data_IF_816626741350
#
_entry.id   IF_816626741350
#
_cell.length_a   1.000
_cell.length_b   1.000
_cell.length_c   1.000
_cell.angle_alpha   90.00
_cell.angle_beta   90.00
_cell.angle_gamma   90.00
#
_symmetry.space_group_name_H-M   'P 1'
#
loop_
_entity.id
_entity.type
_entity.pdbx_description
1 polymer ?
#
# COMPACT_ATOMS: atom_id res chain seq x y z
N UNK A 1 19.88 3.67 5.12
CA UNK A 1 19.92 4.90 4.77
C UNK A 1 21.35 6.02 6.19
N UNK A 2 20.69 5.75 6.98
CA UNK A 2 21.27 5.91 8.64
C UNK A 2 22.70 5.13 8.89
N UNK A 3 22.37 4.20 9.12
CA UNK A 3 23.64 2.96 9.21
C UNK A 3 24.03 1.68 8.33
N UNK A 4 24.10 1.88 7.07
CA UNK A 4 24.22 0.91 6.26
C UNK A 4 25.01 -0.78 7.00
N UNK A 5 25.98 -0.31 7.29
CA UNK A 5 26.90 -1.60 7.87
C UNK A 5 26.24 -2.62 8.82
N UNK A 6 25.22 -1.87 10.05
CA UNK A 6 24.32 -2.52 10.98
C UNK A 6 23.16 -2.44 10.68
N UNK A 7 22.65 -2.37 9.71
CA UNK A 7 21.57 -2.59 8.28
C UNK A 7 21.82 -3.82 7.80
N UNK A 8 22.88 -4.03 7.20
CA UNK A 8 23.55 -5.26 6.41
C UNK A 8 23.27 -6.35 7.54
N UNK A 9 24.28 -6.48 8.99
CA UNK A 9 24.43 -6.91 10.13
C UNK A 9 23.20 -8.00 10.21
N UNK A 10 22.42 -6.89 11.13
CA UNK A 10 21.55 -7.22 11.26
C UNK A 10 20.08 -8.31 9.97
N UNK A 11 20.12 -7.64 8.68
CA UNK A 11 19.82 -8.46 8.26
C UNK A 11 20.25 -10.13 7.77
N UNK A 12 21.53 -10.12 7.50
CA UNK A 12 22.07 -11.28 7.39
C UNK A 12 21.80 -12.61 8.63
N UNK A 13 22.08 -11.63 10.04
CA UNK A 13 21.79 -12.16 11.46
C UNK A 13 20.55 -12.62 11.41
N UNK A 14 19.64 -12.28 11.07
CA UNK A 14 18.19 -12.08 10.87
C UNK A 14 17.70 -13.39 9.80
N UNK A 15 18.19 -13.50 8.67
CA UNK A 15 18.56 -14.70 7.74
C UNK A 15 19.48 -15.93 8.38
N UNK A 16 20.36 -16.06 9.04
CA UNK A 16 20.91 -16.78 9.37
C UNK A 16 20.63 -17.81 10.45
N UNK A 17 19.34 -16.51 11.44
CA UNK A 17 18.91 -17.28 12.64
C UNK A 17 17.47 -18.42 12.25
N UNK A 18 17.27 -18.08 10.82
CA UNK A 18 16.16 -18.87 10.05
C UNK A 18 14.79 -17.61 10.11
N UNK A 19 13.80 -17.54 8.82
CA UNK A 19 13.78 -16.64 7.99
C UNK A 19 12.02 -17.47 7.88
N UNK A 20 10.96 -17.17 7.02
CA UNK A 20 9.76 -17.72 6.69
C UNK A 20 9.98 -17.93 5.46
N UNK A 21 10.03 -19.42 5.35
CA UNK A 21 10.93 -19.87 3.81
C UNK A 21 9.00 -20.97 3.11
N UNK A 22 8.28 -21.08 3.78
CA UNK A 22 7.29 -21.94 3.61
C UNK A 22 5.50 -20.87 4.15
N UNK A 23 4.44 -21.16 3.36
CA UNK A 23 2.97 -20.37 3.61
C UNK A 23 2.82 -20.96 5.49
N UNK A 24 2.88 -22.54 5.31
CA UNK A 24 2.58 -22.38 6.53
C UNK A 24 3.37 -22.19 7.71
N UNK A 25 4.78 -21.61 7.69
CA UNK A 25 4.92 -20.04 9.09
C UNK A 25 4.48 -19.07 8.73
N UNK A 26 3.13 -18.57 7.62
CA UNK A 26 3.32 -16.99 7.83
C UNK A 26 2.60 -16.76 9.21
N UNK A 27 2.73 -15.81 9.60
CA UNK A 27 2.48 -15.30 11.29
C UNK A 27 1.09 -14.32 11.10
N UNK A 28 0.14 -15.05 11.02
CA UNK A 28 -1.01 -14.42 11.41
C UNK A 28 -2.42 -15.05 12.30
N UNK A 29 -3.32 -14.37 12.11
CA UNK A 29 -5.07 -14.79 13.18
C UNK A 29 -5.69 -15.45 12.20
N UNK A 30 -6.09 -16.45 11.60
CA UNK A 30 -7.09 -17.45 11.54
C UNK A 30 -8.42 -17.24 12.03
N UNK A 31 -8.99 -16.08 11.32
CA UNK A 31 -10.96 -15.95 11.97
C UNK A 31 -11.85 -16.84 12.21
N UNK A 32 -11.60 -18.02 11.61
CA UNK A 32 -12.29 -19.66 11.99
C UNK A 32 -11.82 -20.04 13.62
N UNK A 33 -10.73 -19.62 14.27
CA UNK A 33 -10.78 -19.87 15.50
C UNK A 33 -11.49 -19.04 16.03
N UNK A 34 -11.26 -17.73 16.08
CA UNK A 34 -11.82 -16.74 16.59
C UNK A 34 -13.89 -16.61 16.67
N UNK A 35 -13.87 -17.29 15.34
CA UNK A 35 -15.63 -17.21 15.12
C UNK A 35 -15.89 -15.90 14.76
N UNK A 36 -14.97 -15.14 14.08
CA UNK A 36 -15.57 -13.89 13.80
C UNK A 36 -14.95 -13.85 12.59
N UNK A 37 -15.63 -13.01 11.12
CA UNK A 37 -15.10 -12.74 9.85
C UNK A 37 -14.03 -11.86 10.03
N UNK A 38 -13.15 -11.22 8.81
CA UNK A 38 -11.84 -10.55 8.97
C UNK A 38 -12.89 -8.76 9.15
N UNK A 39 -12.12 -8.64 10.19
CA UNK A 39 -12.67 -7.28 10.89
C UNK A 39 -12.84 -5.99 9.67
N UNK A 40 -11.66 -5.87 8.72
CA UNK A 40 -11.65 -4.82 7.69
C UNK A 40 -13.23 -5.27 6.96
N UNK A 41 -13.95 -6.14 6.87
CA UNK A 41 -14.96 -6.45 6.07
C UNK A 41 -16.18 -5.65 6.62
N UNK A 42 -16.11 -5.87 7.87
CA UNK A 42 -17.15 -4.58 8.57
C UNK A 42 -16.85 -3.28 8.82
N UNK A 43 -15.11 -3.06 8.93
CA UNK A 43 -15.51 -1.68 8.35
C UNK A 43 -15.48 -0.50 7.08
N UNK A 44 -14.98 -1.47 5.97
CA UNK A 44 -15.38 -1.34 4.79
C UNK A 44 -17.35 -1.23 4.32
N UNK A 45 -17.80 -2.39 5.30
CA UNK A 45 -18.66 -2.51 4.12
C UNK A 45 -19.65 -1.95 5.39
N UNK A 46 -19.60 -2.80 6.24
CA UNK A 46 -20.73 -2.36 7.18
C UNK A 46 -21.05 -0.80 7.78
N UNK A 47 -19.92 -0.43 8.16
CA UNK A 47 -19.98 0.90 8.79
C UNK A 47 -19.56 1.89 7.12
N UNK A 48 -19.27 1.29 6.29
CA UNK A 48 -18.86 2.27 5.27
C UNK A 48 -17.97 3.41 5.04
N UNK A 49 -16.88 2.92 5.85
CA UNK A 49 -15.94 4.13 6.68
C UNK A 49 -14.58 4.08 5.41
N UNK A 50 -14.45 3.11 4.86
CA UNK A 50 -13.67 2.85 3.66
C UNK A 50 -13.59 2.78 2.67
N UNK A 51 -12.99 2.80 1.31
CA UNK A 51 -12.96 3.17 0.01
C UNK A 51 -11.69 2.92 -0.71
N UNK A 52 -11.31 1.96 -1.77
CA UNK A 52 -10.68 1.99 -2.30
C UNK A 52 -9.81 3.29 -2.49
N UNK A 53 -8.19 3.50 -2.15
CA UNK A 53 -7.43 4.38 -2.98
C UNK A 53 -7.25 4.24 -3.83
N UNK A 54 -7.19 5.41 -4.92
CA UNK A 54 -6.98 5.92 -6.26
C UNK A 54 -5.24 5.34 -6.59
N UNK A 55 -4.11 5.27 -5.51
CA UNK A 55 -2.82 4.75 -5.65
C UNK A 55 -2.78 4.01 -5.55
N UNK A 56 -3.39 2.77 -5.05
CA UNK A 56 -3.92 1.42 -4.86
C UNK A 56 -4.37 1.11 -6.26
N UNK A 57 -5.43 1.65 -6.84
CA UNK A 57 -5.71 1.75 -8.09
C UNK A 57 -4.85 1.36 -9.47
N UNK A 58 -4.22 2.71 -9.23
CA UNK A 58 -3.33 2.89 -10.63
C UNK A 58 -1.95 1.53 -10.40
N UNK A 59 -1.82 1.31 -9.50
CA UNK A 59 -0.75 0.59 -9.21
C UNK A 59 -0.97 -1.34 -9.98
N UNK A 60 -2.39 -1.71 -9.33
CA UNK A 60 -3.36 -2.71 -10.46
C UNK A 60 -3.27 -2.75 -11.65
N UNK A 61 -3.88 -1.20 -11.97
CA UNK A 61 -4.20 -1.21 -13.27
C UNK A 61 -2.49 -0.94 -14.00
N UNK A 62 -1.97 -0.46 -13.48
CA UNK A 62 -0.52 -0.07 -14.37
C UNK A 62 0.00 -1.52 -15.08
N UNK A 63 -0.25 -2.77 -13.80
CA UNK A 63 -0.14 -4.18 -14.69
C UNK A 63 -1.11 -5.18 -15.01
N UNK A 64 -2.53 -4.71 -14.68
CA UNK A 64 -3.88 -5.29 -15.01
C UNK A 64 -3.67 -6.69 -14.14
N UNK A 65 -3.44 -6.08 -13.06
CA UNK A 65 -3.14 -7.10 -11.59
C UNK A 65 -4.69 -7.84 -11.15
N UNK A 66 -4.88 -9.20 -11.52
CA UNK A 66 -6.08 -9.50 -11.03
C UNK A 66 -6.63 -9.61 -9.18
N UNK A 67 -6.05 -8.87 -8.73
CA UNK A 67 -6.47 -8.27 -7.40
C UNK A 67 -7.22 -7.05 -7.85
N UNK A 68 -7.48 -5.89 -8.39
CA UNK A 68 -8.59 -4.92 -8.43
C UNK A 68 -9.60 -5.61 -8.86
N UNK A 69 -10.56 -6.75 -9.32
CA UNK A 69 -11.51 -7.25 -9.68
C UNK A 69 -12.00 -8.62 -9.02
N UNK A 70 -11.01 -8.70 -8.14
CA UNK A 70 -10.71 -9.82 -7.29
C UNK A 70 -11.27 -9.59 -5.45
N UNK A 71 -10.51 -8.37 -5.57
CA UNK A 71 -10.98 -8.13 -4.01
C UNK A 71 -11.73 -6.66 -3.64
N UNK A 72 -12.39 -6.09 -5.01
CA UNK A 72 -12.73 -4.77 -4.75
C UNK A 72 -14.22 -5.04 -5.74
N UNK A 73 -15.07 -4.65 -5.23
CA UNK A 73 -16.37 -4.11 -5.76
C UNK A 73 -16.70 -3.72 -7.09
N UNK A 74 -16.98 -3.22 -8.01
CA UNK A 74 -17.52 -1.83 -8.83
C UNK A 74 -18.37 -1.02 -8.13
N UNK A 75 -18.01 -0.07 -8.87
CA UNK A 75 -18.38 1.67 -7.57
C UNK A 75 -20.00 1.83 -7.61
N UNK A 76 -20.43 2.24 -6.74
CA UNK A 76 -22.28 2.77 -6.71
C UNK A 76 -22.18 4.07 -7.94
N UNK A 77 -23.13 4.60 -7.30
CA UNK A 77 -23.33 5.47 -8.11
C UNK A 77 -22.30 7.08 -7.95
N UNK A 78 -21.91 7.74 -8.75
CA UNK A 78 -20.79 8.77 -8.42
C UNK A 78 -21.47 9.78 -9.38
N UNK A 79 -22.00 10.88 -8.85
CA UNK A 79 -22.28 11.64 -9.78
C UNK A 79 -21.37 13.35 -10.01
N UNK A 80 -21.10 13.21 -11.06
CA UNK A 80 -20.01 14.39 -11.73
C UNK A 80 -20.72 16.05 -11.04
N UNK A 81 -20.26 16.54 -10.27
CA UNK A 81 -20.94 18.10 -10.06
C UNK A 81 -20.79 18.95 -11.12
N UNK A 82 -19.81 18.95 -12.35
CA UNK A 82 -19.20 19.83 -12.91
C UNK A 82 -19.95 19.12 -14.04
N UNK A 83 -20.37 17.91 -14.29
CA UNK A 83 -20.65 17.59 -16.03
C UNK A 83 -21.31 16.43 -16.02
N UNK A 84 -22.86 16.48 -15.03
CA UNK A 84 -23.99 15.70 -15.03
C UNK A 84 -23.70 14.69 -16.29
N UNK A 85 -23.39 14.77 -17.23
CA UNK A 85 -23.72 13.66 -18.36
C UNK A 85 -22.08 12.72 -18.18
N UNK A 86 -21.75 13.26 -17.31
CA UNK A 86 -20.18 11.84 -17.29
C UNK A 86 -20.44 11.48 -15.66
N UNK A 87 -21.46 11.39 -15.16
CA UNK A 87 -21.87 10.71 -13.92
C UNK A 87 -21.57 9.17 -14.29
N UNK A 88 -20.85 8.56 -13.42
CA UNK A 88 -20.16 7.44 -13.22
C UNK A 88 -21.32 6.16 -12.70
N UNK A 89 -22.49 5.45 -13.76
CA UNK A 89 -23.44 4.87 -13.11
C UNK A 89 -22.62 3.30 -12.10
N UNK A 90 -23.64 3.05 -11.40
CA UNK A 90 -23.52 1.49 -10.88
C UNK A 90 -23.06 0.62 -11.60
N UNK A 91 -22.03 0.00 -11.38
CA UNK A 91 -21.29 -1.36 -11.77
C UNK A 91 -20.42 -1.29 -12.78
N UNK A 92 -19.89 -0.04 -13.07
CA UNK A 92 -19.44 0.85 -14.36
C UNK A 92 -17.97 0.04 -14.42
N UNK A 93 -16.97 0.20 -13.40
CA UNK A 93 -15.90 0.08 -12.93
C UNK A 93 -15.70 0.13 -11.65
N UNK A 94 -14.19 -0.67 -11.43
CA UNK A 94 -13.69 -0.22 -10.38
C UNK A 94 -12.81 0.83 -10.07
N UNK A 95 -13.15 1.48 -8.87
CA UNK A 95 -12.86 3.31 -8.83
C UNK A 95 -12.44 3.16 -7.46
N UNK A 96 -11.28 3.91 -7.42
CA UNK A 96 -10.64 4.45 -6.20
C UNK A 96 -11.01 6.20 -6.06
N UNK A 97 -10.84 6.53 -4.86
CA UNK A 97 -10.65 7.80 -4.42
C UNK A 97 -9.30 8.26 -4.13
N UNK A 98 -9.40 9.92 -4.74
CA UNK A 98 -7.64 9.87 -4.56
C UNK A 98 -7.18 10.59 -3.30
N UNK A 99 -5.79 10.52 -2.72
CA UNK A 99 -5.72 10.93 -1.20
C UNK A 99 -6.32 12.41 -1.01
N UNK A 100 -6.43 12.76 -0.42
CA UNK A 100 -7.27 14.40 0.12
C UNK A 100 -8.12 14.97 -1.20
N UNK A 101 -9.00 13.96 -1.51
CA UNK A 101 -9.55 14.67 -2.37
C UNK A 101 -10.82 15.11 -2.02
N UNK A 102 -11.47 16.44 -2.93
CA UNK A 102 -12.63 17.52 -2.62
C UNK A 102 -14.24 16.57 -2.78
N UNK A 103 -14.52 15.89 -1.43
CA UNK A 103 -15.60 15.18 -1.65
C UNK A 103 -17.11 16.32 -1.27
N UNK A 104 -16.60 17.10 -0.61
CA UNK A 104 -17.54 18.30 -0.86
C UNK A 104 -18.90 18.33 0.34
N UNK A 105 -18.85 17.32 0.87
CA UNK A 105 -20.10 16.95 1.62
C UNK A 105 -19.60 16.53 2.70
N UNK A 106 -20.76 16.34 4.31
CA UNK A 106 -20.63 15.84 5.20
C UNK A 106 -20.57 14.48 4.93
N UNK A 107 -20.15 13.71 6.01
CA UNK A 107 -19.92 12.30 5.73
C UNK A 107 -21.35 11.38 6.05
N UNK A 108 -21.16 10.66 5.49
CA UNK A 108 -22.78 9.93 5.67
C UNK A 108 -23.98 10.36 5.06
N UNK A 109 -23.70 11.47 4.23
CA UNK A 109 -24.90 12.05 3.54
C UNK A 109 -25.04 11.16 2.49
N UNK A 110 -26.00 10.91 1.92
CA UNK A 110 -26.34 9.61 0.74
C UNK A 110 -26.45 10.76 -0.36
N UNK A 111 -25.98 11.94 -0.82
CA UNK A 111 -25.31 12.58 -1.87
C UNK A 111 -23.90 13.00 -1.72
N UNK A 112 -23.18 12.42 -0.31
CA UNK A 112 -21.51 12.22 -0.69
C UNK A 112 -20.79 11.34 -1.70
N UNK A 113 -20.65 12.39 -2.66
CA UNK A 113 -19.43 11.00 -3.89
C UNK A 113 -18.57 10.34 -3.02
N UNK A 114 -18.70 10.47 -2.10
CA UNK A 114 -17.46 9.12 -1.52
C UNK A 114 -18.25 7.69 -1.31
N UNK A 115 -19.32 7.79 -1.16
CA UNK A 115 -19.88 6.74 -1.11
C UNK A 115 -19.59 5.97 -2.88
N UNK A 116 -19.89 6.64 -3.54
CA UNK A 116 -19.58 6.08 -4.40
C UNK A 116 -18.48 5.22 -5.20
N UNK A 117 -17.82 5.28 -4.23
CA UNK A 117 -16.01 4.76 -4.82
C UNK A 117 -16.33 3.27 -4.50
N UNK A 118 -15.84 2.33 -4.74
CA UNK A 118 -15.14 0.99 -4.56
C UNK A 118 -15.22 0.92 -3.21
N UNK A 119 -16.02 -0.44 -2.98
CA UNK A 119 -15.71 -1.06 -1.46
C UNK A 119 -14.49 -2.68 -1.31
N UNK A 120 -14.07 -3.25 -0.24
CA UNK A 120 -13.87 -4.23 -0.36
C UNK A 120 -14.99 -5.36 -0.85
N UNK A 121 -14.15 -6.26 -1.25
CA UNK A 121 -15.38 -7.49 -1.83
C UNK A 121 -15.12 -8.36 -0.58
N UNK A 122 -16.29 -8.56 0.12
CA UNK A 122 -16.73 -9.01 1.48
C UNK A 122 -16.36 -10.44 1.32
N UNK A 123 -17.17 -11.11 -0.30
CA UNK A 123 -16.66 -12.62 -0.56
C UNK A 123 -15.32 -13.14 -0.81
N UNK A 124 -14.57 -12.42 -1.05
CA UNK A 124 -13.02 -12.42 -1.41
C UNK A 124 -12.31 -12.47 -0.07
N UNK A 125 -12.57 -11.40 0.56
CA UNK A 125 -11.62 -11.28 2.21
C UNK A 125 -12.66 -11.72 3.39
N UNK A 126 -13.71 -11.87 3.43
CA UNK A 126 -14.38 -12.39 4.79
C UNK A 126 -13.76 -13.10 5.61
N UNK A 127 -13.01 -14.12 5.33
CA UNK A 127 -12.33 -15.33 5.64
C UNK A 127 -11.21 -15.06 5.75
N UNK A 128 -10.57 -14.21 5.03
CA UNK A 128 -8.95 -13.68 4.86
C UNK A 128 -8.23 -13.60 6.26
N UNK A 129 -7.09 -14.51 6.97
CA UNK A 129 -6.69 -13.88 7.33
C UNK A 129 -5.86 -12.58 7.87
N UNK A 130 -5.94 -12.31 8.99
CA UNK A 130 -5.21 -10.88 9.27
C UNK A 130 -3.68 -11.25 9.72
N UNK A 131 -2.77 -11.05 8.87
CA UNK A 131 -1.41 -11.45 8.39
C UNK A 131 -0.82 -10.23 9.18
N UNK A 132 0.23 -10.81 10.46
CA UNK A 132 1.37 -10.06 10.58
C UNK A 132 2.11 -10.40 9.73
N UNK A 133 2.84 -10.86 9.18
CA UNK A 133 4.17 -11.20 8.58
C UNK A 133 3.27 -12.75 7.38
N UNK A 134 3.76 -12.21 6.45
CA UNK A 134 3.83 -13.03 5.26
C UNK A 134 5.05 -13.44 4.45
N UNK A 135 4.97 -14.77 3.46
CA UNK A 135 6.36 -15.21 3.05
C UNK A 135 6.62 -14.19 2.02
N UNK A 136 5.21 -13.73 1.14
CA UNK A 136 5.73 -12.68 0.04
C UNK A 136 6.51 -11.65 0.70
N UNK A 137 5.97 -11.05 2.00
CA UNK A 137 7.00 -9.61 2.55
C UNK A 137 8.47 -10.25 2.52
N UNK A 138 9.00 -11.47 3.54
CA UNK A 138 9.95 -12.13 3.62
C UNK A 138 10.70 -11.84 2.26
N UNK A 139 10.10 -12.56 1.73
CA UNK A 139 10.83 -12.54 -0.04
C UNK A 139 11.27 -11.10 -0.89
N UNK A 140 10.47 -10.05 -0.56
CA UNK A 140 10.70 -8.93 -1.48
C UNK A 140 12.05 -8.19 -0.30
N UNK A 141 11.85 -8.28 1.17
CA UNK A 141 12.98 -7.90 2.00
C UNK A 141 14.01 -9.14 1.44
N UNK A 142 13.95 -9.69 1.17
CA UNK A 142 15.44 -10.54 0.97
C UNK A 142 15.96 -10.28 -0.48
N UNK A 143 15.11 -10.62 -1.75
CA UNK A 143 15.29 -9.32 -2.73
C UNK A 143 16.00 -8.10 -2.48
N UNK A 144 15.59 -7.18 -1.56
CA UNK A 144 16.08 -6.08 -1.46
C UNK A 144 17.54 -5.98 -0.87
N UNK A 145 17.69 -6.28 0.27
CA UNK A 145 18.93 -6.78 0.69
C UNK A 145 20.06 -7.38 -0.37
N UNK A 146 19.90 -8.56 -0.99
CA UNK A 146 19.97 -9.09 -2.31
C UNK A 146 20.81 -8.32 -3.22
N UNK A 147 19.87 -7.21 -4.03
CA UNK A 147 20.22 -5.35 -4.44
C UNK A 147 21.20 -5.24 -4.23
N UNK A 148 21.31 -4.65 -2.51
CA UNK A 148 22.39 -4.06 -1.59
C UNK A 148 23.59 -4.80 -1.90
N UNK A 149 23.64 -6.39 -2.25
CA UNK A 149 25.17 -6.86 -2.08
C UNK A 149 24.72 -7.89 -0.71
N UNK A 150 23.95 -8.25 -0.05
CA UNK A 150 24.21 -8.37 1.11
C UNK A 150 23.65 -10.14 1.09
N UNK A 151 24.34 -11.14 2.23
CA UNK A 151 24.23 -11.92 2.35
C UNK A 151 22.41 -12.69 2.51
N UNK A 152 21.65 -13.04 1.31
CA UNK A 152 20.24 -13.13 1.88
C UNK A 152 19.97 -14.37 1.90
N UNK A 153 20.91 -15.62 1.42
CA UNK A 153 20.85 -16.76 1.13
C UNK A 153 20.44 -17.45 -0.28
N UNK A 154 20.09 -16.45 -1.34
CA UNK A 154 19.73 -16.66 -2.91
C UNK A 154 19.57 -14.98 -3.34
N UNK A 155 19.32 -15.42 -4.43
CA UNK A 155 19.30 -14.08 -5.59
C UNK A 155 18.30 -13.22 -5.92
N UNK A 156 18.25 -11.62 -5.56
CA UNK A 156 17.23 -11.03 -5.90
C UNK A 156 16.47 -11.38 -7.27
N UNK A 157 16.49 -12.06 -7.90
CA UNK A 157 15.52 -12.54 -8.98
C UNK A 157 14.68 -13.68 -8.38
N UNK A 158 15.36 -14.44 -7.75
CA UNK A 158 14.64 -15.82 -7.26
C UNK A 158 13.53 -15.12 -5.95
N UNK A 159 13.93 -14.48 -5.07
CA UNK A 159 13.27 -13.89 -3.94
C UNK A 159 12.05 -12.81 -4.52
N UNK A 160 12.22 -11.76 -5.44
CA UNK A 160 11.79 -11.37 -6.21
C UNK A 160 10.29 -11.92 -6.55
N UNK A 161 10.65 -12.90 -7.56
CA UNK A 161 9.41 -13.87 -8.28
C UNK A 161 8.94 -15.00 -7.41
N UNK A 162 9.63 -15.38 -6.33
CA UNK A 162 9.07 -15.96 -5.47
C UNK A 162 8.03 -15.11 -4.57
N UNK A 163 8.06 -13.92 -4.32
CA UNK A 163 7.54 -12.68 -3.37
C UNK A 163 6.37 -13.00 -4.39
N UNK A 164 6.66 -12.34 -5.39
CA UNK A 164 5.10 -12.12 -6.20
C UNK A 164 4.39 -13.57 -7.07
N UNK A 165 4.73 -14.66 -6.63
CA UNK A 165 4.03 -16.07 -7.06
C UNK A 165 3.40 -15.79 -5.14
N UNK A 166 3.91 -15.63 -3.96
CA UNK A 166 3.75 -15.90 -3.00
C UNK A 166 2.78 -14.56 -2.89
N UNK A 167 2.02 -13.55 -3.60
CA UNK A 167 1.39 -12.57 -2.86
C UNK A 167 -0.18 -12.82 -2.75
N UNK A 168 -0.41 -14.09 -3.11
CA UNK A 168 -1.77 -14.26 -2.38
C UNK A 168 -2.35 -13.95 -1.40
N UNK A 169 -3.22 -12.67 -0.70
CA UNK A 169 -3.75 -12.41 -0.07
C UNK A 169 -5.13 -13.30 0.43
N UNK A 170 -5.82 -14.12 -0.69
CA UNK A 170 -7.14 -14.28 -0.48
C UNK A 170 -6.69 -15.86 0.30
N UNK A 171 -7.20 -16.31 1.29
CA UNK A 171 -7.49 -17.60 2.35
C UNK A 171 -7.27 -18.58 0.86
N UNK A 172 -7.34 -19.51 2.10
CA UNK A 172 -6.72 -20.99 1.16
C UNK A 172 -7.85 -22.46 1.60
N UNK A 173 -8.90 -21.79 2.09
CA UNK A 173 -10.20 -22.00 2.37
C UNK A 173 -10.47 -22.96 0.88
N UNK A 174 -11.09 -23.71 0.63
CA UNK A 174 -11.74 -24.33 -0.26
C UNK A 174 -13.19 -23.48 -1.00
N UNK A 175 -13.66 -23.05 0.18
CA UNK A 175 -14.48 -21.49 -0.37
C UNK A 175 -13.69 -20.54 -1.31
N UNK A 176 -12.48 -20.32 -1.43
CA UNK A 176 -11.99 -19.22 -2.35
C UNK A 176 -11.01 -20.01 -3.22
N UNK A 177 -10.93 -21.24 -3.59
CA UNK A 177 -10.02 -21.85 -4.24
C UNK A 177 -10.18 -21.58 -5.88
N UNK A 178 -10.94 -21.23 -5.91
CA UNK A 178 -11.47 -20.39 -7.32
C UNK A 178 -10.91 -18.99 -8.15
N UNK A 179 -10.84 -18.36 -6.88
CA UNK A 179 -9.84 -16.67 -6.83
C UNK A 179 -8.55 -17.36 -6.64
N UNK A 180 -8.20 -18.19 -6.09
CA UNK A 180 -6.52 -18.06 -5.81
C UNK A 180 -6.27 -18.97 -6.94
N UNK A 181 -7.15 -19.70 -7.92
CA UNK A 181 -6.12 -20.27 -8.78
C UNK A 181 -6.70 -19.56 -9.56
N UNK A 182 -7.05 -18.23 -10.11
CA UNK A 182 -7.34 -16.96 -11.14
C UNK A 182 -5.83 -16.60 -10.86
N UNK A 183 -5.38 -16.21 -9.86
CA UNK A 183 -4.00 -15.36 -9.39
C UNK A 183 -2.89 -16.37 -9.49
N UNK A 184 -3.25 -17.98 -9.45
CA UNK A 184 -2.26 -18.83 -9.70
C UNK A 184 -1.66 -19.01 -11.08
N UNK A 185 -2.56 -18.72 -11.89
CA UNK A 185 -3.00 -19.08 -13.40
C UNK A 185 -2.70 -17.75 -13.68
N UNK A 186 -2.51 -16.58 -13.72
CA UNK A 186 -2.10 -15.27 -14.17
C UNK A 186 -0.75 -15.01 -13.87
N UNK A 187 0.21 -15.36 -13.02
CA UNK A 187 1.39 -15.08 -12.58
C UNK A 187 2.73 -15.54 -13.03
N UNK A 188 2.09 -16.61 -14.13
CA UNK A 188 3.20 -16.61 -15.20
C UNK A 188 3.15 -15.28 -16.30
N UNK A 189 2.33 -15.05 -16.54
CA UNK A 189 2.14 -13.81 -17.93
C UNK A 189 2.34 -12.64 -16.76
N UNK A 190 1.70 -12.60 -15.60
CA UNK A 190 2.36 -11.36 -14.97
C UNK A 190 3.91 -11.01 -14.81
N UNK A 191 4.69 -12.33 -14.93
CA UNK A 191 6.26 -12.31 -14.35
C UNK A 191 6.74 -11.72 -16.17
N UNK A 192 5.83 -11.64 -17.02
CA UNK A 192 6.29 -11.26 -18.04
C UNK A 192 6.17 -9.88 -18.90
N UNK A 193 5.86 -9.03 -17.93
CA UNK A 193 5.11 -7.68 -18.39
C UNK A 193 6.66 -6.72 -18.50
N UNK A 194 7.17 -6.40 -19.25
CA UNK A 194 8.59 -5.35 -19.53
C UNK A 194 7.93 -3.86 -19.21
N UNK A 195 6.96 -3.54 -19.28
CA UNK A 195 6.83 -2.35 -18.84
C UNK A 195 4.81 -1.89 -18.62
N UNK A 196 5.02 -1.04 -17.56
CA UNK A 196 3.85 -0.64 -16.86
C UNK A 196 2.75 -0.19 -18.28
N UNK A 197 1.58 -0.77 -17.89
CA UNK A 197 0.09 0.16 -18.67
C UNK A 197 -0.03 1.52 -18.22
N UNK A 198 0.30 2.48 -19.46
CA UNK A 198 0.25 3.52 -19.29
C UNK A 198 -1.77 4.11 -18.70
N UNK A 199 -2.07 4.58 -17.57
CA UNK A 199 -2.83 4.85 -16.41
C UNK A 199 -3.47 6.30 -16.19
N UNK A 200 -4.35 7.00 -16.76
CA UNK A 200 -4.98 8.37 -16.11
C UNK A 200 -5.97 8.09 -15.54
N UNK A 201 -5.82 8.72 -14.39
CA UNK A 201 -7.07 8.61 -13.36
C UNK A 201 -7.82 9.42 -13.88
N UNK A 202 -9.25 9.29 -14.29
CA UNK A 202 -9.99 10.19 -14.59
C UNK A 202 -11.28 10.78 -13.27
N UNK A 203 -11.00 12.01 -12.87
CA UNK A 203 -11.86 12.18 -11.23
C UNK A 203 -13.40 12.22 -11.51
N UNK A 204 -14.20 10.97 -11.33
CA UNK A 204 -15.53 10.70 -11.41
C UNK A 204 -16.61 11.88 -10.78
N UNK A 205 -16.08 12.75 -9.96
CA UNK A 205 -16.53 13.36 -9.27
C UNK A 205 -16.59 15.02 -9.89
N UNK A 206 -15.71 15.07 -11.16
CA UNK A 206 -15.46 16.32 -11.28
C UNK A 206 -15.06 17.65 -10.18
N UNK A 207 -14.39 17.66 -9.38
CA UNK A 207 -14.32 18.48 -8.14
C UNK A 207 -12.50 18.52 -8.16
N UNK A 208 -11.76 17.30 -8.67
CA UNK A 208 -10.26 17.26 -8.74
C UNK A 208 -9.64 16.97 -10.19
N UNK A 209 -8.27 17.85 -10.46
CA UNK A 209 -8.08 17.07 -11.58
C UNK A 209 -7.73 15.62 -11.81
N UNK A 210 -7.50 15.16 -13.47
CA UNK A 210 -7.23 14.09 -13.71
C UNK A 210 -5.51 13.84 -13.54
N UNK A 211 -5.20 12.85 -13.04
CA UNK A 211 -4.02 12.50 -12.78
C UNK A 211 -3.24 11.46 -13.60
N UNK A 212 -2.39 12.01 -14.12
CA UNK A 212 -1.30 10.32 -15.07
C UNK A 212 -0.67 9.96 -13.89
N UNK A 213 -0.58 8.62 -14.17
CA UNK A 213 0.15 7.36 -13.25
C UNK A 213 1.34 7.54 -13.80
N UNK A 214 2.60 7.44 -12.79
CA UNK A 214 4.21 7.61 -13.01
C UNK A 214 4.83 6.60 -12.86
N UNK A 215 3.84 5.49 -12.82
CA UNK A 215 4.97 3.92 -12.49
C UNK A 215 4.63 3.84 -14.01
N UNK A 216 6.07 3.41 -14.52
CA UNK A 216 6.53 2.97 -15.97
C UNK A 216 7.62 1.45 -15.66
N UNK A 217 8.08 1.47 -15.09
CA UNK A 217 8.39 -0.05 -14.67
C UNK A 217 7.59 -1.25 -15.04
N UNK A 218 7.99 -2.45 -15.83
CA UNK A 218 7.58 -3.55 -15.68
C UNK A 218 7.77 -4.09 -14.04
N UNK A 219 7.30 -5.37 -14.66
CA UNK A 219 7.07 -6.74 -13.39
C UNK A 219 8.42 -7.42 -13.81
N UNK A 220 9.04 -7.90 -15.23
CA UNK A 220 10.17 -8.60 -15.38
C UNK A 220 11.13 -8.26 -14.92
N UNK A 221 11.58 -9.40 -14.23
CA UNK A 221 12.66 -8.82 -13.72
C UNK A 221 14.14 -8.59 -14.93
N UNK A 222 14.83 -8.12 -14.95
CA UNK A 222 16.22 -7.90 -15.30
C UNK A 222 17.61 -7.64 -14.69
N UNK A 223 18.84 -8.40 -15.18
CA UNK A 223 19.74 -8.45 -14.38
C UNK A 223 20.64 -7.24 -14.74
N UNK A 224 20.58 -6.26 -15.74
CA UNK A 224 20.82 -5.27 -16.27
C UNK A 224 20.32 -3.90 -15.78
N UNK A 225 18.76 -4.20 -15.10
CA UNK A 225 18.75 -2.68 -14.94
C UNK A 225 19.22 -2.57 -13.57
N UNK A 226 19.54 -1.16 -13.83
CA UNK A 226 19.95 -0.37 -12.47
C UNK A 226 19.52 -0.71 -10.96
N UNK A 227 20.03 -1.19 -9.72
CA UNK A 227 19.87 -1.34 -8.35
C UNK A 227 18.39 -0.34 -8.21
N UNK A 228 18.45 0.71 -8.71
CA UNK A 228 17.42 1.43 -8.32
C UNK A 228 16.06 1.15 -8.89
N UNK A 229 15.88 0.98 -10.13
CA UNK A 229 15.00 0.30 -11.24
C UNK A 229 14.52 -1.24 -10.26
N UNK A 230 15.28 -2.10 -9.58
CA UNK A 230 15.44 -2.97 -9.28
C UNK A 230 14.42 -2.85 -7.48
N UNK A 231 15.07 -1.65 -7.27
CA UNK A 231 14.29 -1.48 -6.16
C UNK A 231 12.95 -0.92 -6.33
N UNK A 232 12.71 -0.13 -6.99
CA UNK A 232 11.68 -0.05 -7.35
C UNK A 232 10.51 -1.12 -7.94
N UNK A 233 10.93 -1.67 -8.84
CA UNK A 233 10.11 -3.00 -8.78
C UNK A 233 10.20 -3.60 -7.81
N UNK A 234 10.55 -4.39 -6.44
CA UNK A 234 10.60 -5.10 -5.51
C UNK A 234 9.21 -3.79 -4.99
N UNK A 235 9.93 -2.88 -4.33
CA UNK A 235 8.60 -2.00 -3.70
C UNK A 235 7.58 -2.29 -4.03
N UNK A 236 7.16 -2.09 -5.21
CA UNK A 236 5.95 -1.50 -6.47
C UNK A 236 5.17 -3.21 -6.40
N UNK A 237 5.62 -4.17 -6.18
CA UNK A 237 5.63 -5.44 -5.86
C UNK A 237 4.89 -5.81 -4.40
N UNK A 238 5.86 -5.57 -3.13
CA UNK A 238 5.50 -5.58 -1.87
C UNK A 238 4.78 -5.18 -1.78
N UNK A 239 4.42 -3.27 -2.11
CA UNK A 239 3.21 -3.08 -2.10
C UNK A 239 1.72 -3.32 -2.12
N UNK A 240 1.90 -4.43 -3.22
CA UNK A 240 0.76 -4.92 -3.98
C UNK A 240 0.11 -6.18 -3.07
N UNK A 241 1.13 -6.67 -2.49
CA UNK A 241 1.42 -8.26 -1.87
C UNK A 241 1.31 -8.15 -0.38
N UNK A 242 2.00 -6.68 0.10
CA UNK A 242 1.41 -6.09 1.56
C UNK A 242 -0.25 -5.51 1.97
N UNK A 243 -0.71 -5.82 0.78
CA UNK A 243 -2.33 -5.50 0.99
C UNK A 243 -3.19 -6.17 1.84
N UNK A 244 -4.07 -5.75 3.29
CA UNK A 244 -4.35 -4.63 3.38
C UNK A 244 -3.19 -3.68 4.69
N UNK A 245 -1.82 -4.41 4.37
CA UNK A 245 -0.93 -3.69 5.65
C UNK A 245 -0.47 -2.30 4.95
N UNK A 246 -1.48 -1.41 5.73
CA UNK A 246 -1.15 0.36 5.29
C UNK A 246 0.29 0.69 5.63
N UNK A 247 0.46 0.57 6.93
CA UNK A 247 1.75 1.10 7.83
C UNK A 247 2.72 0.34 6.94
N UNK A 248 3.12 -0.49 6.93
CA UNK A 248 4.50 -1.18 6.34
C UNK A 248 4.90 -0.16 4.74
N UNK A 249 3.27 -0.62 3.94
CA UNK A 249 3.11 0.22 3.29
C UNK A 249 3.91 1.82 3.28
N UNK A 250 3.38 2.21 3.77
CA UNK A 250 3.44 3.95 4.19
C UNK A 250 5.19 4.16 4.66
N UNK A 251 5.88 2.92 5.47
CA UNK A 251 6.89 3.38 5.91
C UNK A 251 7.92 3.11 4.67
N UNK A 252 7.77 1.95 3.57
CA UNK A 252 8.43 1.98 2.25
C UNK A 252 8.39 3.14 1.45
N UNK A 253 7.61 3.70 1.62
CA UNK A 253 6.84 5.10 0.40
C UNK A 253 8.03 5.94 0.99
N UNK A 254 8.10 6.01 2.40
CA UNK A 254 8.74 7.29 3.13
C UNK A 254 10.37 6.89 2.89
N UNK A 255 11.04 5.92 2.85
CA UNK A 255 12.06 4.98 3.24
C UNK A 255 12.69 5.18 1.94
N UNK A 256 12.17 4.80 0.83
CA UNK A 256 12.57 4.80 -0.79
C UNK A 256 11.91 5.62 -2.01
N UNK A 257 10.66 6.07 -1.40
CA UNK A 257 9.99 6.91 -2.49
C UNK A 257 9.05 6.23 -3.34
N UNK A 258 9.01 4.68 -3.12
CA UNK A 258 8.49 3.61 -3.96
C UNK A 258 7.23 3.18 -3.23
N UNK A 259 6.26 2.40 -4.07
CA UNK A 259 5.70 3.19 -5.50
C UNK A 259 5.39 4.55 -5.83
N UNK A 260 5.58 5.08 -6.70
CA UNK A 260 5.05 6.32 -7.76
C UNK A 260 3.21 6.38 -7.56
N UNK A 261 3.00 6.68 -6.54
CA UNK A 261 1.60 7.02 -6.41
C UNK A 261 1.30 8.32 -6.85
N UNK A 262 -0.10 8.69 -7.19
CA UNK A 262 -0.76 10.04 -7.27
C UNK A 262 -0.03 10.83 -6.07
N UNK A 263 -0.06 12.04 -6.46
CA UNK A 263 0.12 13.01 -5.10
C UNK A 263 -0.61 13.32 -4.89
N UNK A 264 -0.86 13.77 -3.01
CA UNK A 264 -1.73 13.66 -2.44
C UNK A 264 -2.28 15.44 -2.31
N UNK A 265 -3.93 15.22 -2.54
CA UNK A 265 -4.79 16.69 -2.75
C UNK A 265 -4.30 17.52 -1.35
N UNK A 266 -4.67 18.56 -1.23
CA UNK A 266 -4.95 19.62 0.03
C UNK A 266 -3.79 19.49 0.98
N UNK A 267 -2.46 19.19 1.16
CA UNK A 267 -1.79 18.98 2.19
C UNK A 267 -1.17 20.10 2.83
N UNK A 268 -1.56 21.18 1.97
CA UNK A 268 -1.31 22.82 2.44
C UNK A 268 -2.25 23.47 3.49
N UNK A 269 -3.58 22.48 3.39
CA UNK A 269 -4.68 22.51 4.26
C UNK A 269 -4.68 22.38 5.86
N UNK A 270 -3.27 21.72 6.10
CA UNK A 270 -2.90 20.86 7.32
C UNK A 270 -2.02 21.57 8.17
N UNK A 271 -1.05 21.42 9.10
CA UNK A 271 -0.51 22.20 10.05
C UNK A 271 0.03 23.49 9.02
N UNK A 272 0.38 23.45 8.18
CA UNK A 272 0.97 24.51 7.09
C UNK A 272 2.64 24.09 7.29
N UNK A 273 3.28 22.58 7.25
CA UNK A 273 4.64 22.28 7.59
C UNK A 273 4.42 21.37 6.11
N UNK A 274 3.63 20.85 5.62
CA UNK A 274 3.72 20.39 4.14
C UNK A 274 2.77 21.26 3.02
N UNK A 275 3.67 21.14 1.93
CA UNK A 275 3.04 21.99 0.44
C UNK A 275 2.04 20.37 -0.32
N UNK A 276 1.29 21.23 -1.24
CA UNK A 276 0.66 20.13 -1.93
C UNK A 276 1.66 19.56 -2.98
N UNK A 277 1.10 18.24 -2.75
CA UNK A 277 2.07 16.90 -3.57
C UNK A 277 2.30 16.51 -2.32
N UNK A 278 3.33 17.37 -1.21
CA UNK A 278 4.15 16.62 -0.27
C UNK A 278 3.53 15.39 0.50
N UNK A 279 4.31 13.96 1.34
CA UNK A 279 3.72 13.16 2.02
C UNK A 279 3.57 13.75 3.22
N UNK A 280 2.55 13.13 3.88
CA UNK A 280 2.66 13.04 5.40
C UNK A 280 4.51 12.21 5.84
N UNK A 281 4.64 12.79 6.86
CA UNK A 281 6.09 11.82 7.36
C UNK A 281 5.65 11.44 8.38
N UNK A 282 4.66 12.11 9.67
CA UNK A 282 4.68 11.44 10.61
C UNK A 282 3.25 11.89 11.01
N UNK A 283 2.68 11.07 11.85
CA UNK A 283 1.76 11.89 12.90
C UNK A 283 2.21 12.80 14.53
N UNK A 284 1.81 14.33 14.24
CA UNK A 284 2.31 14.74 15.72
C UNK A 284 1.73 14.01 16.92
N UNK A 285 2.45 14.45 18.15
CA UNK A 285 2.09 13.88 19.35
C UNK A 285 0.66 13.29 19.81
N UNK A 286 0.25 13.12 20.36
CA UNK A 286 -0.90 13.31 20.68
C UNK A 286 -1.86 14.37 21.52
N UNK A 287 -2.28 15.02 21.39
CA UNK A 287 -2.73 16.58 22.90
C UNK A 287 -3.24 15.93 23.41
N UNK A 288 -2.92 16.59 24.53
CA UNK A 288 -3.25 16.13 26.07
C UNK A 288 -3.67 17.93 26.73
N UNK A 289 -4.28 17.61 27.99
CA UNK A 289 -4.77 18.44 28.76
C UNK A 289 -4.29 17.94 29.97
N UNK A 290 -3.11 16.76 30.18
CA UNK A 290 -2.17 16.17 31.14
C UNK A 290 -1.04 16.82 31.52
N UNK A 291 -0.66 17.66 32.39
CA UNK A 291 0.35 18.91 32.45
C UNK A 291 1.63 17.28 32.63
N UNK A 292 1.45 16.38 33.16
CA UNK A 292 2.96 15.42 32.90
C UNK A 292 3.23 14.87 31.54
N UNK A 293 2.10 14.90 30.88
CA UNK A 293 2.03 14.09 29.37
C UNK A 293 3.05 15.54 28.45
N UNK A 294 2.19 16.80 28.51
CA UNK A 294 2.73 17.47 27.98
C UNK A 294 4.29 17.84 27.77
N UNK A 295 4.56 17.68 29.34
CA UNK A 295 5.80 17.84 29.70
C UNK A 295 6.83 16.91 29.24
N UNK A 296 6.21 15.92 29.13
CA UNK A 296 7.33 15.05 28.76
C UNK A 296 7.54 15.21 26.90
N UNK A 297 6.50 15.22 26.44
CA UNK A 297 6.44 15.48 25.28
C UNK A 297 7.20 16.39 24.64
N UNK A 298 7.34 17.79 25.83
CA UNK A 298 8.31 18.59 25.16
C UNK A 298 9.42 18.37 26.22
N UNK A 299 9.62 17.84 26.79
CA UNK A 299 11.02 17.86 27.33
C UNK A 299 11.60 16.18 26.92
N UNK A 300 11.37 15.53 26.57
CA UNK A 300 11.81 14.39 25.98
C UNK A 300 11.60 14.42 24.44
N UNK A 301 10.48 14.12 24.38
CA UNK A 301 9.68 13.36 22.58
C UNK A 301 10.18 14.62 21.94
N UNK A 302 9.72 16.02 21.97
CA UNK A 302 10.64 17.05 21.12
C UNK A 302 12.05 17.68 20.33
N UNK A 303 12.61 16.77 22.10
CA UNK A 303 14.29 16.84 21.71
C UNK A 303 14.88 15.37 20.87
N UNK A 304 14.37 14.37 21.68
CA UNK A 304 14.22 13.18 20.79
C UNK A 304 13.97 13.31 18.70
N UNK A 305 12.85 14.33 18.55
CA UNK A 305 12.22 14.51 17.03
C UNK A 305 13.50 14.95 16.86
N UNK A 306 14.19 16.02 16.75
CA UNK A 306 15.00 17.03 16.59
C UNK A 306 14.33 18.38 15.72
N UNK A 307 13.20 18.13 16.12
CA UNK A 307 12.28 19.14 15.24
C UNK A 307 10.65 19.64 15.66
N UNK A 308 9.97 20.54 15.24
CA UNK A 308 8.62 20.83 15.44
C UNK A 308 7.86 19.75 15.32
N UNK A 309 6.87 19.86 16.22
CA UNK A 309 6.11 18.73 16.18
C UNK A 309 4.97 18.49 14.59
N UNK A 310 5.04 18.71 14.04
CA UNK A 310 4.31 18.72 12.24
C UNK A 310 4.40 17.17 12.05
N UNK A 311 3.40 17.79 10.71
CA UNK A 311 3.26 16.32 9.84
C UNK A 311 4.51 15.97 8.96
N UNK A 312 5.07 17.26 8.80
CA UNK A 312 6.05 17.58 7.61
C UNK A 312 7.43 17.26 8.18
N UNK A 313 7.95 17.13 9.60
CA UNK A 313 9.07 16.60 10.20
C UNK A 313 9.70 15.42 9.78
N UNK A 314 11.17 14.94 9.77
CA UNK A 314 11.25 13.73 9.59
C UNK A 314 11.49 13.06 10.90
N UNK A 315 11.26 11.70 11.02
CA UNK A 315 11.67 10.61 11.48
C UNK A 315 13.42 10.50 11.62
N UNK A 316 14.26 10.19 12.82
CA UNK A 316 15.70 9.78 12.33
C UNK A 316 15.77 8.92 11.23
N UNK A 317 15.04 8.01 10.76
CA UNK A 317 15.30 7.12 10.13
C UNK A 317 14.85 7.25 8.52
N UNK A 318 13.92 8.55 7.97
CA UNK A 318 13.75 8.84 7.22
C UNK A 318 14.43 10.22 6.63
N UNK A 319 15.43 10.14 6.63
CA UNK A 319 16.64 10.69 5.87
C UNK A 319 16.11 11.24 4.23
N UNK A 320 16.73 12.39 3.77
CA UNK A 320 16.90 12.50 2.33
C UNK A 320 17.74 12.28 1.90
N UNK A 321 17.96 11.37 1.41
CA UNK A 321 19.91 10.29 1.12
C UNK A 321 19.36 9.60 -0.38
N UNK A 322 19.80 9.46 -0.96
CA UNK A 322 19.79 8.38 -2.30
C UNK A 322 19.52 7.15 -1.92
N UNK A 323 18.56 6.39 -1.95
CA UNK A 323 18.30 4.70 -2.12
C UNK A 323 19.67 3.74 -1.96
N UNK A 324 20.70 4.14 -2.73
CA UNK A 324 22.06 3.85 -3.01
C UNK A 324 23.60 4.23 -2.93
#
# INVERSE_FOLDING_TARGET
KVNPERAKQWAEEAVASGVIETEDQEIGFINSVTGGGNPLVEIWNSWSDTRLGAGYEQVLRAYNHPFLNMLFEKNTRIVNAKEPNNTLEAGTKVCGILAGAHVGQEQGSTSNPYNGFSQLNPKAMGSAPLYLMKLSEVCFLRAEGAVRGWNMGGTAKDFYEKGIREANVIDRTLQHRSLRQKYENAVDNYLTIESATPFTYVDPTGNDADRVSQITVGVKWNESDSKETKLEKIITQKYIAGFPNSLEAWVDLRRTGYPRLFNMLNMADGDGSLSDGAMVRRLPFPGSTDDATLKEINETGLKALGGPDKQGTRLWWDVNAPNF
#
